data_IF_585372699352
#
_entry.id   IF_585372699352
#
_cell.length_a   1.000
_cell.length_b   1.000
_cell.length_c   1.000
_cell.angle_alpha   90.00
_cell.angle_beta   90.00
_cell.angle_gamma   90.00
#
_symmetry.space_group_name_H-M   'P 1'
#
loop_
_entity.id
_entity.type
_entity.pdbx_description
1 polymer ?
#
# COMPACT_ATOMS: atom_id res chain seq x y z
N UNK A 1 -14.57 5.96 2.91
CA UNK A 1 -14.45 4.57 3.06
C UNK A 1 -14.13 4.28 4.08
N UNK A 2 -13.54 4.66 5.65
CA UNK A 2 -13.13 4.93 6.39
C UNK A 2 -14.35 4.07 7.30
N UNK A 3 -15.83 4.97 7.42
CA UNK A 3 -16.95 5.09 7.80
C UNK A 3 -17.88 3.07 7.12
N UNK A 4 -17.24 2.87 6.09
CA UNK A 4 -18.17 1.63 5.64
C UNK A 4 -17.24 0.43 5.72
N UNK A 5 -15.92 0.84 6.25
CA UNK A 5 -15.16 -0.63 6.78
C UNK A 5 -15.39 -0.44 7.85
N UNK A 6 -15.43 0.32 9.08
CA UNK A 6 -15.38 0.28 10.56
C UNK A 6 -17.11 0.25 11.08
N UNK A 7 -18.41 0.79 10.18
CA UNK A 7 -19.39 0.80 10.83
C UNK A 7 -20.05 -0.39 10.89
N UNK A 8 -19.62 -1.78 10.45
CA UNK A 8 -20.38 -2.97 10.31
C UNK A 8 -19.42 -4.17 11.72
N UNK A 9 -18.12 -3.31 12.17
CA UNK A 9 -17.12 -3.67 13.18
C UNK A 9 -17.19 -3.46 14.31
N UNK A 10 -17.91 -1.89 14.40
CA UNK A 10 -17.18 -0.78 15.58
C UNK A 10 -18.44 -1.22 16.96
N UNK A 11 -19.28 -1.43 16.84
CA UNK A 11 -20.31 -1.53 17.83
C UNK A 11 -19.79 -2.51 18.48
N UNK A 12 -19.90 -4.20 17.71
CA UNK A 12 -19.43 -5.25 18.44
C UNK A 12 -18.27 -5.59 19.00
N UNK A 13 -17.11 -4.32 18.35
CA UNK A 13 -16.03 -4.14 19.27
C UNK A 13 -15.60 -3.54 20.21
N UNK A 14 -16.43 -2.57 20.49
CA UNK A 14 -16.65 -1.82 21.44
C UNK A 14 -17.33 -2.59 23.00
N UNK A 15 -18.58 -3.52 22.50
CA UNK A 15 -19.29 -3.82 23.12
C UNK A 15 -18.35 -5.25 23.84
N UNK A 16 -17.52 -5.79 23.22
CA UNK A 16 -16.87 -7.20 23.46
C UNK A 16 -15.36 -6.33 23.83
N UNK A 17 -15.12 -5.54 24.15
CA UNK A 17 -14.03 -4.77 24.41
C UNK A 17 -12.59 -5.28 23.69
N UNK A 18 -12.83 -5.49 22.24
CA UNK A 18 -11.64 -5.50 21.32
C UNK A 18 -11.40 -4.00 20.76
N UNK A 19 -10.28 -4.13 21.41
CA UNK A 19 -9.26 -2.81 20.56
C UNK A 19 -9.22 -2.72 19.06
N UNK A 20 -9.42 -1.49 18.11
CA UNK A 20 -9.50 -1.45 16.84
C UNK A 20 -8.28 -0.63 16.90
N UNK A 21 -7.43 -1.06 16.41
CA UNK A 21 -5.75 -0.74 15.96
C UNK A 21 -5.57 -0.23 14.53
N UNK A 22 -5.08 0.79 13.70
CA UNK A 22 -4.83 0.60 12.37
C UNK A 22 -4.43 2.19 11.70
N UNK A 23 -3.66 1.74 11.10
CA UNK A 23 -3.21 3.21 9.89
C UNK A 23 -4.07 3.92 9.55
N UNK A 24 -5.60 3.87 9.36
CA UNK A 24 -6.43 4.63 8.84
C UNK A 24 -6.65 5.89 8.87
N UNK A 25 -5.95 6.70 9.72
CA UNK A 25 -5.44 8.14 9.80
C UNK A 25 -4.80 8.18 8.24
N UNK A 26 -3.51 7.76 7.81
CA UNK A 26 -3.28 7.92 6.50
C UNK A 26 -2.62 9.11 6.68
N UNK A 27 -2.61 9.66 5.97
CA UNK A 27 -2.28 11.56 5.98
C UNK A 27 -2.70 12.35 6.74
N UNK A 28 -3.66 12.29 7.69
CA UNK A 28 -4.21 13.00 8.34
C UNK A 28 -5.38 12.43 9.35
N UNK A 29 -4.35 11.71 10.78
CA UNK A 29 -5.04 10.96 11.83
C UNK A 29 -6.17 11.28 12.88
N UNK A 30 -5.97 12.99 13.02
CA UNK A 30 -6.90 13.61 13.62
C UNK A 30 -8.12 14.08 12.81
N UNK A 31 -8.01 13.89 11.67
CA UNK A 31 -9.32 14.07 10.67
C UNK A 31 -10.45 12.67 10.84
N UNK A 32 -9.22 11.48 10.36
CA UNK A 32 -9.60 10.43 10.98
C UNK A 32 -10.73 10.16 12.18
N UNK A 33 -9.58 10.15 13.07
CA UNK A 33 -10.56 10.09 14.65
C UNK A 33 -11.58 10.92 14.35
N UNK A 34 -11.74 12.10 14.02
CA UNK A 34 -13.13 12.52 14.11
C UNK A 34 -14.04 12.33 13.33
N UNK A 35 -13.78 11.82 12.14
CA UNK A 35 -15.11 11.04 11.33
C UNK A 35 -15.50 9.29 12.69
N UNK A 36 -14.65 8.82 13.16
CA UNK A 36 -14.70 8.00 14.19
C UNK A 36 -15.44 8.06 15.35
N UNK A 37 -15.31 9.46 16.35
CA UNK A 37 -15.90 9.91 16.66
C UNK A 37 -17.49 10.56 16.24
N UNK A 38 -17.58 11.01 15.16
CA UNK A 38 -18.97 11.00 14.55
C UNK A 38 -20.04 9.64 14.10
N UNK A 39 -18.90 8.70 13.64
CA UNK A 39 -19.46 7.33 13.82
C UNK A 39 -20.11 6.69 15.10
N UNK A 40 -19.31 6.66 15.62
CA UNK A 40 -19.65 5.71 16.85
C UNK A 40 -20.71 6.74 17.80
N UNK A 41 -20.59 8.02 17.50
CA UNK A 41 -22.08 8.71 18.29
C UNK A 41 -23.27 8.41 17.19
N UNK A 42 -23.02 8.72 16.21
CA UNK A 42 -23.53 7.96 15.49
C UNK A 42 -24.93 6.42 15.77
N UNK A 43 -24.23 5.37 16.18
CA UNK A 43 -24.11 4.90 16.29
C UNK A 43 -24.79 3.94 18.10
N UNK A 44 -24.63 5.19 18.65
CA UNK A 44 -24.91 5.46 20.06
C UNK A 44 -23.81 4.90 20.96
N UNK A 45 -22.62 5.62 20.28
CA UNK A 45 -21.39 5.04 21.27
C UNK A 45 -20.70 6.35 21.63
N UNK A 46 -21.27 7.96 21.93
CA UNK A 46 -20.35 8.85 22.01
C UNK A 46 -19.20 8.87 22.86
N UNK A 47 -19.03 7.97 24.17
CA UNK A 47 -18.00 7.89 24.90
C UNK A 47 -17.14 7.21 24.44
N UNK A 48 -16.87 6.66 23.31
CA UNK A 48 -16.08 5.82 22.83
C UNK A 48 -14.50 6.60 23.24
N UNK A 49 -13.11 5.76 23.61
CA UNK A 49 -12.38 6.59 23.74
C UNK A 49 -11.07 6.22 22.33
N UNK A 50 -11.07 7.14 22.06
CA UNK A 50 -10.43 7.33 20.79
C UNK A 50 -8.61 7.90 20.82
N UNK A 51 -7.67 7.37 20.50
CA UNK A 51 -6.77 7.65 20.30
C UNK A 51 -6.01 7.89 19.61
N UNK A 52 -5.23 8.94 19.00
CA UNK A 52 -4.23 9.77 17.89
C UNK A 52 -2.50 9.60 18.02
N UNK A 53 -2.42 8.74 17.12
CA UNK A 53 -0.92 8.60 17.55
C UNK A 53 -0.19 9.91 16.79
N UNK A 54 1.06 10.08 17.26
CA UNK A 54 1.59 11.29 16.17
C UNK A 54 3.45 11.33 16.12
N UNK A 55 3.83 12.26 15.29
CA UNK A 55 5.53 12.27 15.52
C UNK A 55 5.63 11.58 14.17
N UNK A 56 4.86 10.64 13.64
CA UNK A 56 5.00 10.55 11.84
C UNK A 56 5.77 12.13 11.00
N UNK A 57 5.02 12.38 11.15
CA UNK A 57 5.21 14.24 10.18
C UNK A 57 6.42 14.73 10.85
N UNK A 58 7.27 14.61 9.78
CA UNK A 58 8.39 15.22 9.89
C UNK A 58 8.92 16.75 8.80
N UNK A 59 7.51 16.98 8.40
CA UNK A 59 7.95 18.11 7.32
C UNK A 59 8.28 19.39 7.75
N UNK A 60 8.81 19.57 9.14
CA UNK A 60 9.44 20.67 9.69
C UNK A 60 10.98 20.57 9.59
N UNK A 61 11.97 19.03 9.65
CA UNK A 61 13.04 19.10 9.65
C UNK A 61 13.61 19.22 7.81
N UNK A 62 14.77 19.49 8.07
CA UNK A 62 15.60 19.76 6.95
C UNK A 62 16.08 18.25 6.35
N UNK A 63 15.20 17.84 5.61
CA UNK A 63 15.24 16.27 4.76
C UNK A 63 16.38 16.19 3.94
N UNK A 64 16.68 17.42 3.52
CA UNK A 64 18.06 17.26 2.20
C UNK A 64 19.40 17.19 3.35
N UNK A 65 19.51 17.56 4.43
CA UNK A 65 20.74 16.88 5.56
C UNK A 65 20.63 15.24 5.52
N UNK A 66 19.64 14.69 4.97
CA UNK A 66 19.63 13.30 5.28
C UNK A 66 20.22 12.31 3.99
N UNK A 67 20.46 11.21 4.52
CA UNK A 67 20.75 10.38 3.50
C UNK A 67 19.36 9.87 2.76
N UNK A 68 19.53 9.70 1.18
CA UNK A 68 18.53 9.10 0.87
C UNK A 68 18.73 7.78 0.33
N UNK A 69 17.36 7.37 0.66
CA UNK A 69 17.50 5.44 0.45
C UNK A 69 17.96 5.07 -0.85
N UNK A 70 18.35 3.76 -0.68
CA UNK A 70 19.33 3.53 -1.42
C UNK A 70 18.94 2.76 -3.25
N UNK A 71 17.32 2.64 -3.05
CA UNK A 71 17.00 2.29 -3.91
C UNK A 71 16.28 3.48 -4.94
N UNK A 72 16.10 4.51 -4.12
CA UNK A 72 15.28 5.82 -4.53
C UNK A 72 16.37 6.16 -4.81
N UNK A 73 17.81 6.55 -4.56
CA UNK A 73 18.94 7.20 -5.54
C UNK A 73 18.78 6.97 -7.45
N UNK A 74 19.08 7.93 -7.78
CA UNK A 74 18.87 8.52 -8.78
C UNK A 74 17.32 8.66 -9.13
N UNK A 75 16.50 8.93 -8.54
CA UNK A 75 15.12 9.25 -9.55
C UNK A 75 15.19 10.79 -9.34
N UNK A 76 14.36 11.15 -10.88
CA UNK A 76 14.04 12.74 -10.73
C UNK A 76 13.23 12.97 -10.49
N UNK A 77 13.05 14.14 -8.90
CA UNK A 77 12.00 14.19 -8.13
C UNK A 77 11.57 15.47 -8.58
N UNK A 78 12.44 16.50 -9.66
CA UNK A 78 12.42 17.41 -10.29
C UNK A 78 11.96 18.84 -9.08
N UNK A 79 11.34 19.86 -9.14
CA UNK A 79 11.30 20.94 -8.15
C UNK A 79 10.11 21.19 -7.91
N UNK A 80 9.20 19.94 -7.85
CA UNK A 80 7.87 19.69 -7.04
C UNK A 80 8.25 20.55 -5.47
N UNK A 81 6.90 20.71 -5.02
CA UNK A 81 6.76 21.53 -3.88
C UNK A 81 6.80 20.28 -2.74
N UNK A 82 6.76 20.36 -1.83
CA UNK A 82 6.53 19.21 -0.23
C UNK A 82 5.26 19.32 -0.38
N UNK A 83 4.53 17.82 -0.60
CA UNK A 83 3.86 17.74 0.13
C UNK A 83 3.44 17.08 1.11
N UNK A 84 4.08 15.83 1.82
CA UNK A 84 3.93 15.87 2.76
C UNK A 84 5.90 14.73 3.41
N UNK A 85 5.72 14.21 4.40
CA UNK A 85 6.63 13.66 4.55
C UNK A 85 6.26 12.98 6.15
N UNK A 86 6.27 11.65 5.84
CA UNK A 86 6.01 11.00 7.20
C UNK A 86 6.94 9.95 7.55
N UNK A 87 7.21 9.91 8.57
CA UNK A 87 8.77 8.98 9.18
C UNK A 87 7.69 7.59 9.12
N UNK A 88 8.36 6.53 9.33
CA UNK A 88 7.38 4.99 10.11
C UNK A 88 7.99 4.96 11.27
N UNK A 89 6.75 5.18 12.43
CA UNK A 89 7.20 4.83 13.83
C UNK A 89 7.03 3.68 14.47
N UNK A 90 7.64 3.23 15.81
CA UNK A 90 7.30 2.19 16.11
C UNK A 90 6.07 2.02 17.17
N UNK A 91 5.99 0.70 17.32
CA UNK A 91 5.07 0.40 18.08
C UNK A 91 4.73 1.12 19.47
N UNK A 92 5.50 1.46 20.32
CA UNK A 92 5.50 2.40 21.30
C UNK A 92 4.15 3.08 21.86
N UNK A 93 3.82 4.10 20.95
CA UNK A 93 2.78 4.88 21.12
C UNK A 93 1.36 4.81 20.90
N UNK A 94 1.24 3.66 20.48
CA UNK A 94 0.17 2.49 20.21
C UNK A 94 0.24 1.77 21.44
N UNK A 95 1.11 0.97 22.35
CA UNK A 95 0.95 0.73 23.22
C UNK A 95 0.54 1.24 24.36
N UNK A 96 1.13 2.04 24.28
CA UNK A 96 0.85 3.85 25.82
C UNK A 96 -0.89 3.97 25.37
N UNK A 97 -1.22 4.19 24.32
CA UNK A 97 -2.50 4.69 23.98
C UNK A 97 -3.34 3.35 24.34
N UNK A 98 -3.07 1.96 24.22
CA UNK A 98 -3.71 0.84 24.36
C UNK A 98 -3.87 0.77 26.20
N UNK A 99 -2.51 1.29 26.78
CA UNK A 99 -2.26 1.18 28.36
C UNK A 99 -3.31 2.18 28.98
N UNK A 100 -3.78 3.41 28.11
CA UNK A 100 -4.04 4.13 28.83
C UNK A 100 -5.97 4.02 28.48
N UNK A 101 -6.58 3.05 27.89
CA UNK A 101 -7.69 2.67 27.48
C UNK A 101 -8.15 3.09 26.42
N UNK A 102 -7.60 3.03 25.21
CA UNK A 102 -8.26 3.22 23.69
C UNK A 102 -8.69 2.06 23.27
N UNK A 103 -9.73 2.49 23.19
CA UNK A 103 -11.05 1.28 22.51
C UNK A 103 -11.18 1.68 20.88
N UNK A 104 -10.03 2.22 20.77
CA UNK A 104 -9.55 3.15 18.94
C UNK A 104 -8.30 3.75 18.76
N UNK A 105 -7.59 3.16 18.24
CA UNK A 105 -6.39 3.64 17.84
C UNK A 105 -6.05 3.91 16.31
N UNK A 106 -5.86 5.40 16.14
CA UNK A 106 -6.20 6.28 14.91
C UNK A 106 -4.16 6.25 14.72
N UNK A 107 -3.70 5.68 13.85
CA UNK A 107 -2.56 6.34 13.18
C UNK A 107 -2.20 6.79 12.17
N UNK A 108 -0.78 7.52 11.65
CA UNK A 108 -0.75 7.99 10.50
C UNK A 108 0.19 6.63 10.37
N UNK A 109 1.36 7.37 9.46
CA UNK A 109 2.62 6.55 8.95
C UNK A 109 3.21 5.60 10.30
N UNK A 110 2.99 4.47 10.61
CA UNK A 110 3.62 3.29 11.26
C UNK A 110 4.23 2.21 10.45
N UNK A 111 4.72 1.67 11.18
CA UNK A 111 5.14 0.13 10.33
C UNK A 111 4.06 -0.80 10.55
N UNK A 112 4.04 -1.13 9.39
CA UNK A 112 2.85 -2.21 8.99
C UNK A 112 2.52 -3.19 10.26
N UNK A 113 3.93 -3.78 10.57
CA UNK A 113 4.03 -4.84 11.66
C UNK A 113 3.90 -4.32 13.19
N UNK A 114 4.07 -3.04 13.24
CA UNK A 114 3.81 -2.88 14.62
C UNK A 114 2.82 -2.27 15.29
N UNK A 115 1.93 -2.39 14.30
CA UNK A 115 0.23 -2.16 14.35
C UNK A 115 -0.09 -3.79 15.38
N UNK A 116 0.58 -4.93 14.85
CA UNK A 116 -0.04 -6.49 15.46
C UNK A 116 1.32 -6.52 16.32
N UNK A 117 2.10 -6.23 16.71
CA UNK A 117 3.39 -5.85 17.73
C UNK A 117 2.80 -5.33 18.86
N UNK A 118 2.21 -4.29 18.63
CA UNK A 118 1.35 -3.47 19.91
C UNK A 118 0.52 -3.96 20.98
N UNK A 119 -0.28 -4.85 20.17
CA UNK A 119 -1.15 -5.27 20.92
C UNK A 119 -0.66 -6.54 22.12
N UNK A 120 0.51 -7.29 21.11
CA UNK A 120 0.86 -8.47 21.52
C UNK A 120 1.86 -7.89 22.94
N UNK A 121 2.49 -6.83 22.89
CA UNK A 121 3.52 -6.12 23.59
C UNK A 121 2.49 -5.97 25.18
N UNK A 122 1.21 -5.43 24.30
CA UNK A 122 0.73 -4.24 25.70
C UNK A 122 0.09 -5.84 26.62
N UNK A 123 -0.52 -6.83 25.92
CA UNK A 123 -0.99 -8.18 26.52
C UNK A 123 -0.48 -8.82 27.49
N UNK A 124 0.71 -9.31 26.91
CA UNK A 124 1.97 -10.02 27.68
C UNK A 124 3.03 -8.96 28.64
N UNK A 125 2.79 -7.79 28.53
CA UNK A 125 3.50 -7.10 28.67
C UNK A 125 5.14 -7.09 28.41
N UNK A 126 5.74 -7.13 26.95
CA UNK A 126 6.76 -7.78 26.62
C UNK A 126 7.85 -6.89 27.02
N UNK A 127 8.89 -6.91 26.75
CA UNK A 127 10.12 -5.75 27.21
C UNK A 127 10.12 -5.02 25.70
N UNK A 128 10.42 -3.60 25.72
CA UNK A 128 10.53 -3.09 24.36
C UNK A 128 12.30 -3.48 24.02
N UNK A 129 12.85 -4.17 24.63
CA UNK A 129 14.12 -4.61 24.50
C UNK A 129 14.38 -6.10 24.37
N UNK A 130 13.48 -6.45 24.26
CA UNK A 130 13.58 -8.29 24.15
C UNK A 130 12.94 -8.80 22.65
N UNK A 131 14.38 -8.41 22.23
CA UNK A 131 14.38 -8.74 20.37
C UNK A 131 13.59 -9.69 20.38
N UNK A 132 14.06 -10.69 20.97
CA UNK A 132 13.13 -12.44 20.41
C UNK A 132 11.53 -12.01 20.60
N UNK A 133 11.19 -12.04 21.17
CA UNK A 133 9.55 -11.25 21.79
C UNK A 133 9.20 -10.05 20.39
N UNK A 134 9.71 -9.43 20.42
CA UNK A 134 9.60 -8.29 19.35
C UNK A 134 9.46 -9.31 17.88
N UNK A 135 10.64 -9.90 17.48
CA UNK A 135 10.85 -10.42 16.35
C UNK A 135 9.35 -11.23 16.07
N UNK A 136 8.85 -12.04 16.92
CA UNK A 136 7.81 -12.78 17.10
C UNK A 136 6.69 -12.07 16.52
N UNK A 137 6.37 -11.01 17.41
CA UNK A 137 5.33 -10.52 17.08
C UNK A 137 5.58 -9.63 16.01
N UNK A 138 6.48 -8.82 15.32
CA UNK A 138 6.59 -8.03 14.09
C UNK A 138 6.71 -9.64 12.82
N UNK A 139 7.16 -10.85 13.24
CA UNK A 139 6.78 -11.73 12.03
C UNK A 139 5.67 -12.02 12.05
N UNK A 140 4.68 -11.42 13.21
CA UNK A 140 2.85 -12.13 12.95
C UNK A 140 2.69 -10.56 12.32
N UNK A 141 2.93 -9.76 12.81
CA UNK A 141 2.40 -8.30 11.99
C UNK A 141 2.79 -8.33 10.29
N UNK A 142 3.87 -8.65 9.70
CA UNK A 142 4.53 -9.13 8.62
C UNK A 142 3.69 -9.96 7.57
N UNK A 143 3.23 -11.21 8.33
CA UNK A 143 2.25 -12.13 7.71
C UNK A 143 1.49 -12.23 7.73
N UNK A 144 0.40 -10.92 8.70
CA UNK A 144 -0.88 -10.14 8.34
C UNK A 144 -1.30 -9.30 7.14
N UNK A 145 0.23 -9.09 7.14
CA UNK A 145 -0.26 -7.84 5.64
C UNK A 145 -0.48 -7.93 4.69
N UNK A 146 -0.97 -6.97 3.61
CA UNK A 146 -1.34 -7.06 2.60
C UNK A 146 -1.93 -8.11 2.51
N UNK A 147 -3.50 -8.56 3.31
CA UNK A 147 -4.15 -8.88 3.38
C UNK A 147 -4.92 -10.33 3.38
N UNK A 148 -5.39 -10.48 2.36
CA UNK A 148 -5.59 -12.08 1.99
C UNK A 148 -3.97 -12.57 1.01
N UNK A 149 -3.27 -12.38 1.30
CA UNK A 149 -2.05 -12.78 -0.09
C UNK A 149 -1.89 -14.55 0.91
N UNK A 150 -1.47 -14.41 2.16
CA UNK A 150 -1.12 -15.78 3.20
C UNK A 150 -2.12 -16.85 3.10
N UNK A 151 -3.67 -16.40 2.96
CA UNK A 151 -4.49 -16.82 2.67
C UNK A 151 -4.73 -17.22 1.19
N UNK A 152 -4.38 -17.19 -0.04
CA UNK A 152 -4.08 -17.70 -1.21
C UNK A 152 -4.70 -16.58 -2.02
N UNK A 153 -4.92 -15.16 -1.94
CA UNK A 153 -5.27 -13.87 -2.36
C UNK A 153 -4.25 -13.50 -3.50
N UNK A 154 -3.04 -13.20 -3.52
CA UNK A 154 -1.90 -13.59 -4.19
C UNK A 154 -1.17 -14.53 -4.80
N UNK A 155 -1.19 -15.60 -4.28
CA UNK A 155 -0.95 -17.02 -4.46
C UNK A 155 -1.45 -17.95 -5.68
N UNK A 156 -2.46 -17.57 -5.36
CA UNK A 156 -3.62 -18.28 -6.86
C UNK A 156 -2.75 -18.19 -8.13
N UNK A 157 -2.83 -18.72 -8.82
CA UNK A 157 -2.43 -19.13 -10.39
C UNK A 157 -2.88 -20.24 -11.00
N UNK A 158 -3.78 -20.00 -11.49
CA UNK A 158 -4.95 -21.46 -11.90
C UNK A 158 -4.42 -22.18 -12.75
N UNK A 159 -4.49 -23.71 -12.39
CA UNK A 159 -3.84 -24.33 -12.72
C UNK A 159 -2.49 -25.31 -11.97
N UNK A 160 -2.00 -24.02 -11.28
CA UNK A 160 -0.48 -24.48 -10.75
C UNK A 160 -0.93 -24.39 -9.08
N UNK A 161 -1.28 -23.31 -8.66
CA UNK A 161 -1.46 -22.74 -7.26
C UNK A 161 -3.11 -22.84 -6.87
N UNK A 162 -3.56 -23.98 -7.11
CA UNK A 162 -5.32 -23.50 -7.13
C UNK A 162 -5.83 -23.11 -6.25
N UNK A 163 -6.59 -22.39 -5.93
CA UNK A 163 -7.05 -21.83 -4.04
C UNK A 163 -8.84 -21.90 -3.97
N UNK A 164 -9.22 -22.60 -3.21
CA UNK A 164 -10.39 -22.83 -3.41
C UNK A 164 -11.45 -21.50 -3.15
N UNK A 165 -12.84 -21.48 -3.71
CA UNK A 165 -13.59 -20.02 -3.29
C UNK A 165 -12.85 -18.99 -3.62
N UNK A 166 -11.99 -18.60 -4.76
CA UNK A 166 -11.12 -17.04 -5.04
C UNK A 166 -12.15 -16.26 -4.77
N UNK A 167 -13.63 -16.35 -4.59
CA UNK A 167 -14.27 -14.86 -4.77
C UNK A 167 -14.40 -14.52 -3.10
N UNK A 168 -14.20 -15.26 -2.13
CA UNK A 168 -14.35 -15.17 -0.61
C UNK A 168 -13.31 -15.57 -0.31
N UNK A 169 -12.35 -14.89 -0.29
CA UNK A 169 -11.01 -15.94 0.50
C UNK A 169 -11.01 -15.04 1.84
N UNK A 170 -10.95 -15.58 2.94
CA UNK A 170 -10.79 -14.79 4.28
C UNK A 170 -9.07 -14.21 4.38
N UNK A 171 -9.27 -13.03 5.51
CA UNK A 171 -8.22 -12.37 6.13
C UNK A 171 -7.85 -13.68 7.00
N UNK A 172 -6.42 -13.20 6.92
CA UNK A 172 -5.50 -14.36 7.84
C UNK A 172 -5.96 -13.91 9.91
N UNK A 173 -5.90 -14.92 10.34
CA UNK A 173 -5.52 -14.67 12.11
C UNK A 173 -4.08 -15.36 12.23
N UNK A 174 -3.44 -14.28 13.12
CA UNK A 174 -2.23 -15.05 14.06
C UNK A 174 -2.75 -14.99 15.59
N UNK A 175 -2.16 -16.74 16.17
CA UNK A 175 -2.49 -16.87 17.18
C UNK A 175 -1.20 -16.95 17.69
N UNK A 176 -0.99 -16.01 18.52
CA UNK A 176 0.42 -16.09 19.11
C UNK A 176 0.37 -16.31 21.03
N UNK A 177 1.22 -16.87 20.98
CA UNK A 177 1.09 -17.11 23.05
C UNK A 177 2.45 -16.53 23.63
N UNK A 178 2.34 -16.47 24.88
CA UNK A 178 3.11 -15.55 25.41
C UNK A 178 4.84 -16.31 25.48
N UNK A 179 5.00 -17.71 25.16
CA UNK A 179 5.97 -18.26 24.92
C UNK A 179 6.41 -17.95 23.82
N UNK A 180 5.83 -17.49 22.78
CA UNK A 180 6.05 -16.73 21.71
C UNK A 180 6.17 -17.85 20.22
N UNK A 181 5.16 -18.91 20.66
CA UNK A 181 4.45 -19.55 19.46
C UNK A 181 3.62 -19.06 18.88
N UNK A 182 3.76 -19.21 16.97
CA UNK A 182 3.12 -18.54 16.33
C UNK A 182 2.91 -19.21 15.26
N UNK A 183 1.68 -19.08 15.15
CA UNK A 183 0.37 -19.73 14.53
C UNK A 183 -0.35 -19.12 13.49
N UNK A 184 -0.19 -19.12 12.01
CA UNK A 184 -1.05 -19.02 11.07
C UNK A 184 -2.25 -19.28 10.92
N UNK A 185 -3.63 -18.77 11.10
CA UNK A 185 -5.11 -19.78 10.19
C UNK A 185 -5.68 -18.22 9.76
N UNK A 186 -6.91 -18.71 8.85
CA UNK A 186 -7.68 -18.06 8.53
C UNK A 186 -9.26 -17.93 9.09
N UNK A 187 -9.99 -17.19 8.62
CA UNK A 187 -10.98 -16.75 9.17
C UNK A 187 -12.27 -18.14 8.42
N UNK A 188 -13.27 -18.72 10.12
CA UNK A 188 -14.09 -20.02 9.31
C UNK A 188 -14.99 -19.84 8.54
N UNK A 189 -15.74 -20.42 7.59
CA UNK A 189 -16.41 -20.74 6.35
C UNK A 189 -16.26 -19.51 5.34
N UNK A 190 -14.97 -19.63 4.62
CA UNK A 190 -14.24 -18.64 3.86
C UNK A 190 -13.81 -19.88 2.49
N UNK A 191 -13.22 -19.11 1.73
CA UNK A 191 -12.45 -20.00 0.64
C UNK A 191 -10.64 -19.30 1.16
N UNK A 192 -9.92 -19.42 0.37
CA UNK A 192 -8.69 -19.14 0.55
C UNK A 192 -7.98 -20.73 1.37
N UNK A 193 -6.85 -20.72 1.41
CA UNK A 193 -6.13 -21.94 2.23
C UNK A 193 -5.06 -21.39 2.86
N UNK A 194 -4.46 -22.35 3.52
CA UNK A 194 -3.21 -21.56 4.68
C UNK A 194 -2.53 -22.84 4.95
N UNK A 195 -0.93 -22.72 4.13
CA UNK A 195 -0.30 -23.82 4.20
C UNK A 195 0.93 -23.59 4.03
N UNK A 196 2.06 -24.52 4.66
CA UNK A 196 3.30 -23.82 4.48
C UNK A 196 4.08 -23.04 3.20
N UNK A 197 3.58 -23.70 2.09
CA UNK A 197 3.68 -22.84 1.00
C UNK A 197 3.60 -20.80 0.93
N UNK A 198 1.82 -21.15 1.37
CA UNK A 198 1.69 -19.69 1.15
C UNK A 198 1.68 -19.03 2.68
N UNK A 199 2.58 -19.24 3.74
CA UNK A 199 3.19 -18.82 4.38
C UNK A 199 4.82 -18.63 4.46
N UNK A 200 5.41 -19.31 3.29
CA UNK A 200 6.42 -19.23 2.54
C UNK A 200 6.56 -17.54 1.73
N UNK A 201 5.45 -17.81 0.84
CA UNK A 201 5.58 -16.80 -0.11
C UNK A 201 5.19 -15.43 0.77
N UNK A 202 4.45 -15.31 1.53
CA UNK A 202 4.20 -14.20 2.55
C UNK A 202 5.47 -13.89 2.93
N UNK A 203 6.40 -14.66 3.78
CA UNK A 203 7.32 -14.37 4.80
C UNK A 203 8.35 -14.09 3.87
N UNK A 204 8.30 -14.27 2.69
CA UNK A 204 9.47 -13.55 1.64
C UNK A 204 9.22 -12.04 1.10
N UNK A 205 7.90 -12.00 1.07
CA UNK A 205 7.09 -11.23 0.10
C UNK A 205 8.03 -9.61 0.86
N UNK A 206 8.36 -8.88 -0.49
CA UNK A 206 9.25 -7.67 -0.11
C UNK A 206 10.05 -7.20 0.72
N UNK A 207 10.71 -8.27 0.80
CA UNK A 207 11.87 -8.66 1.60
C UNK A 207 13.28 -8.57 0.69
N UNK A 208 14.44 -7.79 1.37
CA UNK A 208 15.75 -7.56 0.20
C UNK A 208 16.63 -8.79 0.73
N UNK A 209 17.09 -8.54 2.11
CA UNK A 209 17.98 -9.19 2.48
C UNK A 209 17.28 -10.51 3.87
N UNK A 210 17.06 -11.31 3.71
CA UNK A 210 15.96 -12.20 4.97
C UNK A 210 17.04 -12.07 6.27
N UNK A 211 18.22 -12.24 6.40
CA UNK A 211 18.66 -12.12 7.23
C UNK A 211 18.74 -10.61 8.11
N UNK A 212 18.35 -9.36 7.76
CA UNK A 212 17.97 -8.00 7.94
C UNK A 212 17.20 -8.06 7.72
N UNK A 213 15.67 -8.04 7.61
CA UNK A 213 14.91 -7.64 7.49
C UNK A 213 14.33 -6.22 8.90
N UNK A 214 14.57 -5.04 8.41
CA UNK A 214 14.48 -3.55 8.97
C UNK A 214 13.32 -3.49 9.54
N UNK A 215 12.86 -3.39 10.34
CA UNK A 215 11.68 -2.73 11.12
C UNK A 215 11.80 -1.58 11.99
N UNK A 216 10.71 -0.85 12.24
CA UNK A 216 11.06 0.30 13.43
C UNK A 216 11.23 0.07 14.55
N UNK A 217 10.99 -1.81 14.81
CA UNK A 217 10.70 -1.90 16.15
C UNK A 217 11.78 -2.98 16.21
N UNK A 218 12.29 -3.82 15.43
CA UNK A 218 13.62 -4.73 15.85
C UNK A 218 13.75 -5.06 14.18
N UNK A 219 14.85 -5.31 14.37
CA UNK A 219 15.65 -6.28 12.97
C UNK A 219 15.23 -7.43 12.97
N UNK A 220 14.78 -7.99 11.75
CA UNK A 220 13.75 -9.39 11.84
C UNK A 220 15.26 -10.16 11.08
N UNK A 221 15.33 -11.51 11.59
CA UNK A 221 16.55 -12.60 10.71
C UNK A 221 15.51 -14.14 10.55
N UNK A 222 15.02 -14.13 9.89
CA UNK A 222 14.48 -14.81 8.55
C UNK A 222 15.39 -16.26 8.43
N UNK A 223 16.81 -16.16 8.11
CA UNK A 223 18.02 -17.18 7.89
C UNK A 223 17.53 -18.79 8.37
N UNK A 224 16.88 -18.78 9.60
CA UNK A 224 16.74 -20.00 10.41
C UNK A 224 15.20 -20.34 10.59
N UNK A 225 14.19 -19.55 9.91
CA UNK A 225 13.27 -19.75 10.39
C UNK A 225 12.38 -21.25 9.49
N UNK A 226 11.74 -21.89 10.27
CA UNK A 226 10.67 -23.17 9.95
C UNK A 226 9.81 -23.14 9.56
N UNK A 227 8.45 -23.38 8.93
CA UNK A 227 6.94 -23.51 8.15
C UNK A 227 6.76 -24.67 8.08
N UNK A 228 6.00 -25.13 9.47
CA UNK A 228 5.40 -26.46 9.48
C UNK A 228 3.75 -26.55 9.84
N UNK A 229 3.36 -27.42 9.37
CA UNK A 229 1.84 -27.87 9.06
C UNK A 229 1.46 -28.25 10.05
N UNK A 230 0.34 -27.57 11.08
CA UNK A 230 -0.19 -27.42 12.16
C UNK A 230 -1.38 -28.03 12.17
N UNK A 231 -2.18 -28.57 11.14
CA UNK A 231 -3.73 -28.62 10.58
C UNK A 231 -4.39 -28.74 9.23
N UNK A 232 -5.38 -28.29 9.34
CA UNK A 232 -6.31 -28.05 8.01
C UNK A 232 -5.85 -26.37 8.55
N UNK A 233 -5.80 -25.63 7.39
CA UNK A 233 -5.84 -24.58 7.42
C UNK A 233 -4.64 -23.31 8.48
N UNK A 234 -3.62 -24.40 9.28
CA UNK A 234 -3.04 -23.85 10.28
C UNK A 234 -1.74 -24.50 10.29
N UNK A 235 -0.95 -23.28 10.02
CA UNK A 235 0.67 -23.53 9.79
C UNK A 235 1.36 -23.02 11.15
N UNK A 236 2.46 -23.60 11.65
CA UNK A 236 3.39 -23.01 12.79
C UNK A 236 5.06 -22.23 12.41
N UNK A 237 4.99 -21.20 12.96
CA UNK A 237 6.23 -20.71 12.13
C UNK A 237 7.21 -20.50 13.44
N UNK A 238 8.30 -20.86 13.13
CA UNK A 238 9.17 -21.43 14.08
C UNK A 238 10.61 -20.65 13.87
N UNK A 239 11.65 -20.85 15.02
CA UNK A 239 12.92 -20.31 14.18
C UNK A 239 12.98 -18.83 13.91
N UNK A 240 12.03 -17.78 14.12
CA UNK A 240 12.08 -16.28 14.32
C UNK A 240 13.01 -15.72 15.20
N UNK A 241 14.16 -14.51 14.63
CA UNK A 241 15.17 -14.38 15.57
C UNK A 241 14.96 -12.42 15.46
N UNK A 242 15.14 -12.29 16.05
CA UNK A 242 15.39 -10.80 16.43
C UNK A 242 16.92 -10.13 16.69
N UNK A 243 17.15 -8.85 16.07
CA UNK A 243 18.24 -8.12 16.85
C UNK A 243 17.82 -6.84 17.00
N UNK A 244 18.84 -5.61 17.35
CA UNK A 244 18.67 -4.66 17.93
C UNK A 244 17.27 -3.40 17.29
N UNK A 245 16.57 -2.99 17.58
CA UNK A 245 16.24 -1.55 16.48
C UNK A 245 17.34 -0.93 15.48
N UNK A 246 16.88 -0.70 14.09
CA UNK A 246 18.12 0.32 13.44
C UNK A 246 17.99 1.09 13.97
N UNK A 247 19.09 2.00 13.77
CA UNK A 247 19.88 3.21 13.76
C UNK A 247 19.50 3.98 13.04
N UNK A 248 18.36 4.01 12.04
CA UNK A 248 17.72 4.34 11.00
C UNK A 248 16.37 4.35 11.21
N UNK A 249 15.06 5.39 10.85
CA UNK A 249 13.90 4.92 10.07
C UNK A 249 13.48 5.39 8.95
N UNK A 250 13.15 4.78 7.84
CA UNK A 250 12.58 5.06 6.58
C UNK A 250 11.65 6.53 6.89
N UNK A 251 11.46 7.49 6.23
CA UNK A 251 10.97 8.99 5.75
C UNK A 251 10.62 8.32 4.33
N UNK A 252 8.83 8.45 3.77
CA UNK A 252 8.58 8.87 2.95
C UNK A 252 8.06 10.38 2.30
N UNK A 253 8.67 10.65 1.65
CA UNK A 253 8.28 12.26 1.12
C UNK A 253 7.86 12.31 0.00
N UNK A 254 6.39 13.00 0.12
CA UNK A 254 5.84 13.18 -1.27
C UNK A 254 5.76 14.46 -1.79
N UNK A 255 6.43 14.26 -2.78
CA UNK A 255 6.49 15.89 -3.93
C UNK A 255 5.20 16.13 -5.23
N UNK A 256 4.79 17.15 -5.39
CA UNK A 256 4.14 17.32 -5.82
C UNK A 256 4.63 17.29 -7.43
N UNK A 257 4.29 16.03 -8.40
CA UNK A 257 4.51 15.18 -9.27
C UNK A 257 4.32 15.83 -11.15
N UNK A 258 3.19 17.37 -10.45
CA UNK A 258 2.49 17.58 -11.88
C UNK A 258 1.42 16.69 -11.80
N UNK A 259 0.98 16.31 -13.56
CA UNK A 259 -0.62 16.04 -13.53
C UNK A 259 0.08 14.70 -14.90
N UNK A 260 -0.94 13.63 -14.99
CA UNK A 260 -0.88 12.96 -15.73
C UNK A 260 -2.11 12.78 -16.68
N UNK A 261 -2.12 12.68 -17.80
CA UNK A 261 -3.39 12.97 -18.76
C UNK A 261 -3.40 11.34 -19.27
N UNK A 262 -4.07 10.55 -19.35
CA UNK A 262 -4.16 9.62 -20.04
C UNK A 262 -5.51 9.62 -20.94
N UNK A 263 -5.47 8.89 -22.31
CA UNK A 263 -6.50 8.95 -22.91
C UNK A 263 -6.35 7.30 -23.75
N UNK A 264 -7.47 6.89 -23.86
CA UNK A 264 -7.93 5.29 -24.66
C UNK A 264 -8.65 5.89 -25.63
N UNK A 265 -8.17 4.42 -26.82
CA UNK A 265 -9.15 3.88 -27.72
C UNK A 265 -9.12 2.52 -28.31
N UNK A 266 -10.07 2.32 -28.50
CA UNK A 266 -9.82 0.56 -29.09
C UNK A 266 -10.07 0.60 -30.47
N UNK A 267 -9.61 -0.56 -31.19
CA UNK A 267 -9.62 -0.76 -32.65
C UNK A 267 -9.87 -2.98 -32.57
N UNK A 268 -10.84 -3.11 -32.96
CA UNK A 268 -10.86 -4.47 -33.24
C UNK A 268 -11.67 -5.13 -34.38
N UNK A 269 -11.34 -6.56 -34.84
CA UNK A 269 -11.59 -6.95 -36.37
C UNK A 269 -10.74 -6.47 -36.80
N UNK A 270 -10.88 -7.05 -38.51
CA UNK A 270 -9.71 -7.32 -39.63
C UNK A 270 -8.84 -6.29 -39.23
N UNK A 271 -7.86 -6.11 -39.44
CA UNK A 271 -6.55 -4.89 -39.94
C UNK A 271 -6.60 -4.45 -38.55
N UNK A 272 -6.73 -4.32 -37.50
CA UNK A 272 -6.58 -3.32 -35.63
C UNK A 272 -5.40 -3.15 -35.96
N UNK A 273 -4.45 -3.72 -35.87
CA UNK A 273 -3.31 -3.80 -35.32
C UNK A 273 -2.96 -1.99 -36.25
N UNK A 274 -2.56 -2.26 -37.96
CA UNK A 274 -2.17 -1.40 -38.63
C UNK A 274 -3.37 0.17 -38.10
N UNK A 275 -4.53 -0.06 -37.70
CA UNK A 275 -5.62 1.56 -37.68
C UNK A 275 -4.64 1.74 -35.70
N UNK A 276 -4.19 0.89 -34.89
CA UNK A 276 -4.00 1.36 -34.03
C UNK A 276 -2.71 1.84 -33.84
N UNK A 277 -2.11 1.43 -34.68
CA UNK A 277 -0.22 1.81 -35.02
C UNK A 277 -0.63 2.94 -35.56
N UNK A 278 -1.07 3.17 -36.80
CA UNK A 278 -1.78 4.46 -36.70
C UNK A 278 -2.40 5.63 -35.93
N UNK A 279 -3.26 5.29 -35.48
CA UNK A 279 -3.60 6.46 -34.53
C UNK A 279 -2.83 6.85 -33.14
N UNK A 280 -1.64 5.69 -33.09
CA UNK A 280 -0.50 6.58 -32.44
C UNK A 280 0.45 7.42 -32.81
N UNK A 281 0.67 6.98 -34.40
CA UNK A 281 1.48 8.05 -35.02
C UNK A 281 0.51 9.60 -34.94
N UNK A 282 -0.48 9.10 -35.23
CA UNK A 282 -1.62 10.91 -34.95
C UNK A 282 -1.85 11.54 -34.22
N UNK A 283 -1.67 10.84 -33.24
CA UNK A 283 -1.48 11.16 -31.42
C UNK A 283 -0.42 11.68 -31.39
N UNK A 284 1.01 11.44 -31.79
CA UNK A 284 2.28 11.78 -31.67
C UNK A 284 1.92 13.27 -32.27
N UNK A 285 1.66 13.21 -33.40
CA UNK A 285 1.44 14.05 -34.40
C UNK A 285 0.73 15.62 -34.14
N UNK A 286 -0.25 15.40 -33.13
CA UNK A 286 -1.46 16.37 -32.91
C UNK A 286 -0.55 16.67 -32.02
N UNK A 287 -0.12 15.74 -30.50
CA UNK A 287 0.78 16.62 -29.66
C UNK A 287 1.70 18.03 -29.84
N UNK A 288 2.26 17.30 -31.21
CA UNK A 288 3.55 17.99 -31.42
C UNK A 288 3.09 19.22 -32.33
N UNK A 289 1.79 19.37 -32.94
CA UNK A 289 1.18 20.30 -33.62
C UNK A 289 1.12 21.88 -32.66
N UNK A 290 0.66 20.88 -31.74
CA UNK A 290 -0.14 21.81 -30.57
C UNK A 290 0.99 22.28 -29.80
N UNK A 291 2.15 21.97 -29.91
CA UNK A 291 3.52 22.14 -28.86
C UNK A 291 3.25 22.14 -27.51
N UNK A 292 2.71 21.24 -27.06
CA UNK A 292 2.45 20.63 -25.85
C UNK A 292 3.41 20.49 -24.83
N UNK A 293 3.76 21.22 -23.93
CA UNK A 293 4.94 21.07 -23.01
C UNK A 293 4.90 19.67 -22.47
N UNK A 294 4.41 18.25 -22.74
CA UNK A 294 4.81 16.76 -22.41
C UNK A 294 5.84 15.95 -22.27
N UNK A 295 5.73 15.03 -21.50
CA UNK A 295 6.44 13.96 -21.56
C UNK A 295 5.38 13.05 -22.51
N UNK A 296 5.30 12.06 -23.54
CA UNK A 296 4.54 11.28 -23.93
C UNK A 296 5.28 9.96 -23.91
N UNK A 297 3.91 9.13 -23.71
CA UNK A 297 4.39 7.55 -23.93
C UNK A 297 3.20 6.41 -24.39
N UNK A 298 3.21 5.84 -25.60
CA UNK A 298 2.10 5.16 -26.34
C UNK A 298 2.07 4.42 -25.94
N UNK A 299 1.30 3.16 -25.45
CA UNK A 299 0.87 1.71 -25.44
C UNK A 299 0.42 1.44 -26.36
N UNK A 300 0.62 0.21 -26.79
CA UNK A 300 -0.44 -0.88 -27.65
C UNK A 300 -0.56 -1.96 -27.11
N UNK A 301 -1.46 -1.80 -26.25
CA UNK A 301 -1.91 -2.86 -25.61
C UNK A 301 -2.95 -3.93 -26.42
N UNK A 302 -2.05 -5.45 -25.98
CA UNK A 302 -2.79 -6.26 -26.99
C UNK A 302 -1.21 -6.86 -27.66
N UNK A 303 -0.67 -5.97 -28.47
CA UNK A 303 0.60 -6.26 -28.72
C UNK A 303 2.17 -6.11 -27.50
N UNK A 304 1.99 -5.55 -27.34
CA UNK A 304 2.74 -5.02 -25.84
C UNK A 304 2.45 -4.23 -24.78
N UNK A 305 2.01 -4.42 -23.41
CA UNK A 305 1.57 -4.00 -22.51
C UNK A 305 2.65 -3.89 -21.43
N UNK A 306 2.97 -4.48 -20.57
CA UNK A 306 3.69 -4.21 -19.69
C UNK A 306 5.37 -3.94 -19.51
N UNK A 307 5.46 -4.65 -20.46
CA UNK A 307 7.37 -4.95 -21.04
C UNK A 307 7.65 -3.98 -21.58
N UNK A 308 6.81 -3.07 -22.63
CA UNK A 308 7.44 -2.31 -23.33
C UNK A 308 7.78 -0.72 -22.89
N UNK A 309 8.73 0.21 -23.27
CA UNK A 309 9.62 1.11 -23.12
C UNK A 309 8.79 1.98 -23.39
N UNK A 310 9.19 3.66 -23.01
CA UNK A 310 9.22 4.90 -24.05
C UNK A 310 9.09 4.59 -25.40
N UNK A 311 9.96 4.35 -26.07
CA UNK A 311 10.60 4.21 -27.21
C UNK A 311 9.51 2.73 -28.19
N UNK A 312 8.87 2.11 -27.41
CA UNK A 312 7.88 1.27 -27.88
C UNK A 312 8.67 -0.08 -28.73
N UNK A 313 9.55 -0.24 -28.25
CA UNK A 313 10.44 -1.39 -29.19
C UNK A 313 9.74 -2.89 -29.24
N UNK A 314 8.93 -3.24 -28.25
CA UNK A 314 8.82 -4.32 -28.04
C UNK A 314 7.36 -4.34 -29.23
N UNK A 315 6.45 -3.24 -29.28
CA UNK A 315 5.21 -3.13 -29.74
C UNK A 315 5.43 -3.49 -31.42
N UNK A 316 6.85 -2.90 -31.75
CA UNK A 316 7.09 -2.19 -33.13
C UNK A 316 7.47 -3.61 -33.72
N UNK A 317 8.39 -4.49 -32.98
CA UNK A 317 8.59 -5.47 -33.18
C UNK A 317 7.91 -7.02 -33.46
N UNK A 318 7.03 -6.66 -32.36
CA UNK A 318 5.65 -7.55 -32.38
C UNK A 318 5.32 -7.90 -33.60
N UNK A 319 5.19 -9.60 -33.92
CA UNK A 319 4.82 -10.00 -34.90
C UNK A 319 3.37 -10.36 -34.78
N UNK A 320 2.68 -10.29 -33.49
CA UNK A 320 1.49 -11.03 -32.64
C UNK A 320 0.09 -10.55 -33.44
N UNK A 321 -0.72 -11.21 -33.87
CA UNK A 321 -2.46 -10.77 -34.68
C UNK A 321 -3.38 -10.71 -33.87
N UNK A 322 -3.34 -9.94 -32.66
CA UNK A 322 -4.38 -10.10 -32.26
C UNK A 322 -5.77 -9.49 -32.81
N UNK A 323 -7.27 -10.12 -32.28
CA UNK A 323 -8.42 -9.80 -32.53
C UNK A 323 -8.23 -7.96 -32.49
N UNK A 324 -8.14 -7.51 -31.85
CA UNK A 324 -8.35 -6.18 -30.92
C UNK A 324 -6.75 -5.92 -30.43
N UNK A 325 -6.73 -4.49 -30.15
CA UNK A 325 -5.62 -3.51 -29.94
C UNK A 325 -6.26 -2.46 -28.97
N UNK A 326 -5.56 -2.19 -28.00
CA UNK A 326 -6.37 -0.98 -27.29
C UNK A 326 -4.70 0.27 -27.28
N UNK A 327 -4.79 1.20 -27.89
CA UNK A 327 -4.11 1.96 -28.14
C UNK A 327 -4.15 3.10 -26.54
N UNK A 328 -3.17 3.09 -25.72
CA UNK A 328 -3.21 3.93 -24.85
C UNK A 328 -2.06 5.04 -24.66
N UNK A 329 -2.46 6.58 -24.54
CA UNK A 329 -1.26 7.42 -24.41
C UNK A 329 -1.96 8.13 -23.26
N UNK A 330 -0.35 8.05 -22.35
CA UNK A 330 -0.02 8.69 -21.74
C UNK A 330 0.77 9.99 -21.11
N UNK A 331 0.66 10.97 -21.01
CA UNK A 331 1.23 12.44 -21.53
C UNK A 331 1.53 12.69 -19.74
N UNK A 332 2.30 13.14 -19.28
CA UNK A 332 2.64 13.55 -18.10
C UNK A 332 3.39 14.92 -18.18
N UNK A 333 2.94 16.17 -17.99
CA UNK A 333 3.04 17.74 -17.59
C UNK A 333 3.31 18.17 -16.31
N UNK A 334 3.53 19.64 -16.50
CA UNK A 334 3.41 20.55 -14.89
C UNK A 334 2.11 20.87 -15.04
N UNK A 335 1.45 21.11 -15.93
CA UNK A 335 -0.29 21.90 -15.93
C UNK A 335 -0.80 21.02 -16.03
N UNK A 336 -1.89 20.62 -15.04
CA UNK A 336 -3.40 20.28 -15.81
C UNK A 336 -3.61 19.83 -17.59
N UNK A 337 -3.80 21.81 -17.41
CA UNK A 337 -4.31 21.81 -18.91
C UNK A 337 -3.70 21.26 -20.32
N UNK A 338 -2.05 21.05 -19.94
CA UNK A 338 -1.12 20.57 -21.19
C UNK A 338 -1.48 19.06 -21.15
N UNK A 339 -1.64 18.53 -19.59
CA UNK A 339 -1.99 16.94 -19.81
C UNK A 339 -3.30 16.83 -20.14
N UNK A 340 -4.17 16.96 -19.90
CA UNK A 340 -5.44 17.48 -20.14
C UNK A 340 -5.61 17.10 -22.21
N UNK A 341 -5.53 18.33 -22.61
CA UNK A 341 -5.24 18.83 -24.34
C UNK A 341 -4.36 17.38 -24.63
N UNK A 342 -3.44 17.34 -24.09
CA UNK A 342 -2.81 15.71 -24.93
C UNK A 342 -3.76 14.44 -24.41
N UNK A 343 -4.24 13.99 -23.58
CA UNK A 343 -5.33 12.82 -23.33
C UNK A 343 -6.59 13.34 -24.09
N UNK A 344 -6.87 14.45 -24.70
CA UNK A 344 -8.70 14.50 -24.86
C UNK A 344 -7.70 14.52 -27.14
N UNK A 345 -6.79 14.58 -27.07
CA UNK A 345 -6.27 14.29 -28.52
C UNK A 345 -6.67 12.97 -28.91
N UNK A 346 -6.80 11.71 -27.79
CA UNK A 346 -7.71 10.43 -28.39
C UNK A 346 -9.53 10.59 -28.48
N UNK A 347 -9.71 11.55 -27.71
CA UNK A 347 -11.17 11.86 -28.46
C UNK A 347 -11.35 12.56 -29.15
N UNK A 348 -10.52 12.98 -30.04
CA UNK A 348 -10.81 13.66 -31.34
C UNK A 348 -10.45 12.27 -32.59
N UNK A 349 -9.98 11.28 -32.42
CA UNK A 349 -9.79 10.28 -33.03
C UNK A 349 -11.27 9.08 -33.67
N UNK A 350 -12.16 9.56 -32.41
CA UNK A 350 -13.45 9.16 -32.44
C UNK A 350 -14.09 9.66 -34.53
N UNK A 351 -13.88 10.73 -34.66
CA UNK A 351 -14.07 11.28 -36.29
C UNK A 351 -13.44 11.69 -36.96
N UNK A 352 -11.77 11.71 -36.77
CA UNK A 352 -10.94 12.49 -37.35
C UNK A 352 -9.48 11.00 -36.84
N UNK A 353 -9.92 10.09 -36.96
CA UNK A 353 -8.76 8.76 -37.11
C UNK A 353 -9.19 7.70 -37.45
N UNK A 354 -8.24 6.79 -37.71
CA UNK A 354 -8.47 5.40 -38.47
C UNK A 354 -9.93 5.03 -38.22
N UNK A 355 -10.63 4.17 -38.86
CA UNK A 355 -11.87 4.00 -38.85
C UNK A 355 -12.22 2.82 -37.73
N UNK A 356 -13.32 2.43 -37.40
CA UNK A 356 -13.65 1.92 -36.47
C UNK A 356 -13.50 1.76 -34.85
N UNK A 357 -12.78 3.01 -34.30
CA UNK A 357 -12.57 3.45 -33.23
C UNK A 357 -13.50 3.07 -32.18
N UNK A 358 -13.15 2.39 -31.40
CA UNK A 358 -14.54 2.66 -30.11
C UNK A 358 -14.09 1.98 -28.46
N UNK A 359 -14.85 2.83 -27.52
CA UNK A 359 -14.79 2.68 -25.81
C UNK A 359 -13.75 3.78 -26.05
N UNK A 360 -13.66 4.83 -26.28
CA UNK A 360 -12.90 6.09 -25.79
C UNK A 360 -12.83 6.40 -24.15
N UNK A 361 -11.70 6.28 -23.51
CA UNK A 361 -11.86 6.82 -21.81
C UNK A 361 -10.53 8.13 -21.95
N UNK A 362 -10.83 9.15 -21.38
CA UNK A 362 -10.00 10.06 -21.46
C UNK A 362 -9.83 10.55 -19.58
N UNK A 363 -9.05 10.46 -19.07
CA UNK A 363 -8.67 11.34 -17.29
C UNK A 363 -7.51 12.06 -17.07
N UNK A 364 -7.68 12.74 -16.25
CA UNK A 364 -6.26 13.87 -15.99
C UNK A 364 -6.48 13.65 -14.82
N UNK A 365 -4.81 12.96 -13.97
CA UNK A 365 -4.53 13.05 -12.46
C UNK A 365 -3.66 13.94 -12.09
N UNK A 366 -3.63 14.18 -11.15
CA UNK A 366 -2.26 15.09 -10.21
C UNK A 366 -1.67 13.61 -9.84
N UNK A 367 0.03 13.85 -10.35
CA UNK A 367 0.92 12.89 -9.79
C UNK A 367 1.46 13.21 -8.27
N UNK A 368 2.12 12.23 -7.92
CA UNK A 368 3.02 12.60 -6.37
C UNK A 368 4.06 11.98 -7.16
N UNK A 369 5.28 12.27 -6.84
CA UNK A 369 6.60 12.24 -6.90
C UNK A 369 6.96 11.10 -5.12
N UNK A 370 7.79 10.17 -5.06
CA UNK A 370 7.88 9.80 -3.52
C UNK A 370 9.22 9.41 -3.98
N UNK A 371 9.78 10.03 -2.65
CA UNK A 371 11.16 9.56 -2.28
C UNK A 371 11.72 9.10 -0.92
N UNK A 372 12.33 8.47 -0.54
CA UNK A 372 12.61 7.67 1.08
C UNK A 372 13.69 8.38 1.16
N UNK A 373 14.01 8.86 2.96
CA UNK A 373 15.06 9.41 3.36
C UNK A 373 15.38 8.33 4.35
N UNK A 374 16.53 8.36 4.93
CA UNK A 374 16.93 7.85 6.05
C UNK A 374 17.26 8.53 7.28
N UNK A 375 16.53 8.59 8.68
CA UNK A 375 16.56 9.84 9.57
C UNK A 375 16.82 9.01 10.82
N UNK A 376 17.79 9.92 11.89
CA UNK A 376 17.41 9.02 12.90
C UNK A 376 16.54 9.12 14.27
N UNK A 377 15.84 8.21 14.35
CA UNK A 377 14.59 8.05 14.92
C UNK A 377 14.77 8.63 16.46
N UNK A 378 15.85 9.54 17.26
CA UNK A 378 15.64 10.83 18.03
C UNK A 378 15.66 11.78 17.71
N UNK A 379 15.23 11.88 16.71
CA UNK A 379 14.42 12.76 15.76
C UNK A 379 13.34 13.20 15.70
N UNK A 380 12.35 12.08 16.09
CA UNK A 380 10.71 11.69 16.40
C UNK A 380 10.36 12.35 17.35
N UNK A 381 9.36 13.23 17.48
CA UNK A 381 8.33 13.63 18.82
C UNK A 381 6.90 12.47 18.94
N UNK A 382 7.93 11.04 19.27
CA UNK A 382 6.24 10.10 19.32
C UNK A 382 5.50 10.21 20.36
N UNK A 383 4.17 10.02 20.27
CA UNK A 383 3.27 9.80 21.38
C UNK A 383 1.62 10.04 21.16
N UNK A 384 0.92 9.95 21.85
CA UNK A 384 -0.74 10.30 21.40
C UNK A 384 -1.64 11.10 22.57
N UNK A 385 -2.66 11.47 21.65
CA UNK A 385 -3.31 11.94 22.57
C UNK A 385 -4.51 11.31 22.51
N UNK A 386 -5.21 11.30 23.92
CA UNK A 386 -6.58 10.52 23.75
C UNK A 386 -7.76 11.58 24.41
N UNK A 387 -8.88 10.91 23.67
CA UNK A 387 -9.60 12.24 24.06
C UNK A 387 -11.50 10.81 23.80
N UNK A 388 -12.56 11.44 24.47
CA UNK A 388 -13.60 10.72 24.15
C UNK A 388 -14.56 11.54 22.77
N UNK A 389 -14.99 10.76 22.25
CA UNK A 389 -15.98 10.71 20.72
C UNK A 389 -16.59 11.97 21.06
N UNK A 390 -17.58 12.40 22.16
CA UNK A 390 -17.77 13.19 22.51
C UNK A 390 -17.30 15.27 22.30
N UNK A 391 -15.98 14.54 22.91
CA UNK A 391 -14.94 16.15 22.44
C UNK A 391 -14.45 15.89 21.41
N UNK A 392 -14.55 15.10 20.80
CA UNK A 392 -13.73 15.12 18.80
C UNK A 392 -15.12 15.67 18.52
N UNK A 393 -16.32 15.53 17.97
CA UNK A 393 -17.50 16.49 17.85
C UNK A 393 -17.52 17.57 17.84
N UNK A 394 -16.91 18.04 18.81
CA UNK A 394 -17.29 19.03 20.08
C UNK A 394 -16.49 20.16 19.31
#
# INVERSE_FOLDING_TARGET
MLERLLEPILVKCLQHGITIIGNFGAANPPAAARLIAQLAARLGHPEARIAVVHGDDVQGLDLKAHQVYEADAGLDMGAGELIAANAYINAQPIVQAMKAGAQVVVTGRTGDPSLTLAPLIHHFNWSLTDWQRLAVGATAGHLLECGAQITGGYFYDPGYKDVPDPANIGFPIAEVHEDGSLFITKALRTGGMVTPETVKEQLLYEIHDPANYITPDVTLDFSQVTIEPAGPDRVQVLGVRGKPAPATVKVTVCFDGGWLGEGEISYAGPNCVARARKAAEVLRQRVAMRQLPVQLRLDLIGLSSVHDGNDGQLSQASTASPQDVRVRLAASAAHQDDADQAAREVLALYCCGPAGGGGVRWRTTQRIRTQSYLIDPGLLQMGFTLQGAAELTA
#
